data_IF_219671171279
#
_entry.id   IF_219671171279
#
_cell.length_a   1.000
_cell.length_b   1.000
_cell.length_c   1.000
_cell.angle_alpha   90.00
_cell.angle_beta   90.00
_cell.angle_gamma   90.00
#
_symmetry.space_group_name_H-M   'P 1'
#
loop_
_entity.id
_entity.type
_entity.pdbx_description
1 polymer ?
#
# COMPACT_ATOMS: atom_id res chain seq x y z
N UNK A 1 18.50 12.08 -2.87
CA UNK A 1 17.59 10.47 -2.12
C UNK A 1 16.10 11.06 -1.98
N UNK A 2 15.64 9.61 -2.01
CA UNK A 2 14.09 10.11 -2.10
C UNK A 2 13.43 10.28 -0.41
N UNK A 3 12.86 12.01 -0.20
CA UNK A 3 12.48 11.96 1.21
C UNK A 3 10.87 12.07 1.70
N UNK A 4 10.51 11.16 0.40
CA UNK A 4 8.58 11.46 0.23
C UNK A 4 8.29 10.30 1.39
N UNK A 5 7.18 10.56 2.11
CA UNK A 5 6.41 10.03 2.55
C UNK A 5 6.37 8.26 2.36
N UNK A 6 5.94 8.43 0.77
CA UNK A 6 5.84 7.01 0.37
C UNK A 6 6.70 6.16 0.50
N UNK A 7 7.71 6.42 1.00
CA UNK A 7 9.37 5.55 1.06
C UNK A 7 8.88 4.85 2.16
N UNK A 8 8.14 5.78 2.93
CA UNK A 8 8.39 4.86 4.75
C UNK A 8 7.18 3.91 4.56
N UNK A 9 6.21 4.19 4.12
CA UNK A 9 5.10 2.98 3.82
C UNK A 9 5.61 2.11 2.86
N UNK A 10 6.11 2.15 1.94
CA UNK A 10 6.62 1.19 1.07
C UNK A 10 8.13 0.42 2.01
N UNK A 11 8.58 0.61 2.58
CA UNK A 11 9.41 0.15 3.36
C UNK A 11 8.80 -0.72 4.59
N UNK A 12 7.98 -0.12 5.07
CA UNK A 12 6.93 -0.93 6.03
C UNK A 12 6.30 -2.22 5.21
N UNK A 13 5.28 -1.72 4.14
CA UNK A 13 5.12 -2.88 3.18
C UNK A 13 5.73 -4.12 2.89
N UNK A 14 7.08 -4.21 2.28
CA UNK A 14 8.09 -4.50 1.94
C UNK A 14 8.68 -5.75 3.06
N UNK A 15 8.51 -5.20 3.99
CA UNK A 15 9.62 -5.72 5.27
C UNK A 15 8.20 -6.77 5.84
N UNK A 16 6.84 -6.45 5.58
CA UNK A 16 6.13 -7.43 6.01
C UNK A 16 5.88 -8.53 4.95
N UNK A 17 5.83 -8.18 4.14
CA UNK A 17 5.44 -9.03 2.91
C UNK A 17 6.84 -10.09 2.77
N UNK A 18 7.76 -9.73 3.07
CA UNK A 18 8.69 -10.99 3.28
C UNK A 18 8.71 -11.79 4.15
N UNK A 19 8.42 -10.64 5.48
CA UNK A 19 7.96 -11.98 6.94
C UNK A 19 6.74 -12.92 6.91
N UNK A 20 5.63 -12.34 5.99
CA UNK A 20 4.90 -13.52 5.41
C UNK A 20 5.10 -14.13 4.34
N UNK A 21 6.16 -14.42 4.03
CA UNK A 21 6.38 -15.52 2.55
C UNK A 21 6.24 -15.19 1.20
N UNK A 22 6.17 -13.51 1.12
CA UNK A 22 5.70 -13.18 -0.33
C UNK A 22 6.88 -13.09 -0.93
N UNK A 23 6.71 -13.84 -2.33
CA UNK A 23 7.80 -13.73 -3.35
C UNK A 23 7.77 -12.11 -4.13
N UNK A 24 8.80 -11.60 -4.07
CA UNK A 24 9.05 -10.11 -4.30
C UNK A 24 8.79 -10.11 -6.47
N UNK A 25 7.57 -9.82 -7.13
CA UNK A 25 7.87 -9.55 -8.78
C UNK A 25 7.74 -7.85 -9.07
N UNK A 26 8.74 -8.20 -10.34
CA UNK A 26 8.51 -6.86 -10.78
C UNK A 26 7.68 -6.68 -11.98
N UNK A 27 6.49 -6.90 -12.65
CA UNK A 27 6.26 -7.18 -13.47
C UNK A 27 5.97 -5.80 -14.88
N UNK A 28 6.09 -5.97 -16.39
CA UNK A 28 5.77 -5.09 -17.05
C UNK A 28 4.92 -4.25 -17.04
N UNK A 29 5.10 -2.80 -17.08
CA UNK A 29 3.51 -1.60 -17.43
C UNK A 29 2.55 -1.96 -18.44
N UNK A 30 3.09 -2.94 -19.13
CA UNK A 30 2.05 -2.55 -20.90
C UNK A 30 2.03 -3.98 -21.44
N UNK A 31 0.96 -4.31 -22.19
CA UNK A 31 0.85 -5.88 -22.35
C UNK A 31 0.00 -5.93 -23.50
N UNK A 32 -0.24 -6.78 -24.68
CA UNK A 32 -0.56 -6.41 -25.72
C UNK A 32 -2.42 -7.04 -25.63
N UNK A 33 -3.16 -6.32 -26.48
CA UNK A 33 -4.39 -6.44 -26.08
C UNK A 33 -5.09 -7.95 -25.97
N UNK A 34 -5.14 -9.15 -26.52
CA UNK A 34 -4.77 -10.12 -26.59
C UNK A 34 -4.67 -11.20 -24.86
N UNK A 35 -4.04 -10.33 -24.27
CA UNK A 35 -3.56 -10.97 -22.30
C UNK A 35 -4.54 -10.12 -21.92
N UNK A 36 -5.13 -8.99 -22.33
CA UNK A 36 -6.48 -8.34 -21.45
C UNK A 36 -7.48 -9.09 -21.52
N UNK A 37 -7.63 -9.95 -22.90
CA UNK A 37 -8.93 -10.36 -23.33
C UNK A 37 -8.73 -11.57 -22.76
N UNK A 38 -7.80 -12.46 -22.57
CA UNK A 38 -7.95 -13.37 -21.47
C UNK A 38 -8.72 -13.53 -20.41
N UNK A 39 -8.14 -12.02 -19.36
CA UNK A 39 -8.70 -11.71 -18.58
C UNK A 39 -9.84 -11.42 -17.92
N UNK A 40 -10.50 -11.19 -19.46
CA UNK A 40 -11.88 -10.36 -19.15
C UNK A 40 -11.87 -9.06 -19.02
N UNK A 41 -10.79 -8.39 -19.09
CA UNK A 41 -10.73 -7.21 -18.80
C UNK A 41 -10.86 -6.03 -20.22
N UNK A 42 -10.35 -6.66 -20.93
CA UNK A 42 -10.68 -5.91 -22.46
C UNK A 42 -12.36 -5.60 -22.82
N UNK A 43 -13.30 -6.73 -22.42
CA UNK A 43 -14.35 -6.62 -22.51
C UNK A 43 -15.19 -5.93 -21.77
N UNK A 44 -14.65 -5.87 -20.52
CA UNK A 44 -15.16 -5.35 -19.12
C UNK A 44 -14.81 -4.49 -18.85
N UNK A 45 -13.46 -3.68 -18.95
CA UNK A 45 -13.14 -2.36 -18.78
C UNK A 45 -12.17 -1.46 -19.47
N UNK A 46 -12.62 -1.71 -20.85
CA UNK A 46 -11.80 -0.87 -22.27
C UNK A 46 -11.80 0.19 -21.96
N UNK A 47 -12.88 0.83 -21.06
CA UNK A 47 -13.28 2.97 -21.36
C UNK A 47 -12.04 3.19 -20.37
N UNK A 48 -11.43 2.13 -19.35
CA UNK A 48 -10.72 2.48 -18.16
C UNK A 48 -9.72 2.01 -18.09
N UNK A 49 -8.82 1.96 -20.05
CA UNK A 49 -7.64 1.16 -19.91
C UNK A 49 -7.10 2.95 -20.91
N UNK A 50 -5.89 2.97 -20.35
CA UNK A 50 -4.82 3.81 -21.27
C UNK A 50 -4.60 2.75 -22.79
N UNK A 51 -5.27 2.49 -23.95
CA UNK A 51 -4.47 2.09 -25.39
C UNK A 51 -3.39 3.06 -26.01
N UNK A 52 -2.98 1.66 -26.74
CA UNK A 52 -1.94 2.15 -27.74
C UNK A 52 -1.89 1.74 -29.04
N UNK A 53 -2.82 2.79 -30.15
CA UNK A 53 -2.70 1.35 -31.29
C UNK A 53 -4.48 1.57 -31.24
N UNK A 54 -5.65 1.18 -32.41
CA UNK A 54 -6.45 1.14 -32.20
C UNK A 54 -7.23 -0.31 -31.59
N UNK A 55 -8.06 -0.02 -30.79
CA UNK A 55 -8.98 -1.13 -30.11
C UNK A 55 -9.50 -1.87 -30.91
N UNK A 56 -10.16 -1.20 -32.15
CA UNK A 56 -11.01 -2.11 -32.66
C UNK A 56 -10.38 -2.74 -34.48
N UNK A 57 -9.38 -2.27 -34.53
CA UNK A 57 -8.69 -2.60 -35.44
C UNK A 57 -7.83 -4.02 -35.63
N UNK A 58 -8.52 -5.12 -35.57
CA UNK A 58 -8.25 -6.71 -34.97
C UNK A 58 -6.43 -6.99 -36.05
N UNK A 59 -6.20 -6.35 -37.00
CA UNK A 59 -5.17 -6.33 -37.76
C UNK A 59 -4.02 -5.82 -37.75
N UNK A 60 -4.41 -5.33 -36.75
CA UNK A 60 -2.46 -4.10 -36.24
C UNK A 60 -2.41 -4.50 -34.69
N UNK A 61 -0.99 -4.31 -34.23
CA UNK A 61 -1.09 -4.57 -32.88
C UNK A 61 -1.11 -3.63 -31.66
N UNK A 62 -2.25 -3.78 -31.29
CA UNK A 62 -2.42 -2.97 -29.96
C UNK A 62 -1.95 -3.76 -28.66
N UNK A 63 -1.74 -2.21 -27.99
CA UNK A 63 -0.92 -2.41 -26.17
C UNK A 63 -1.61 -1.81 -25.44
N UNK A 64 -2.20 -1.79 -24.18
CA UNK A 64 -2.61 -1.05 -22.95
C UNK A 64 -1.28 -1.33 -22.00
N UNK A 65 -1.70 -0.18 -21.28
CA UNK A 65 -1.55 -0.25 -20.13
C UNK A 65 -1.81 -0.36 -18.58
N UNK A 66 -0.75 -1.52 -17.83
CA UNK A 66 -2.08 -2.02 -16.86
C UNK A 66 -2.78 -1.43 -16.39
N UNK A 67 -4.16 -1.61 -16.23
CA UNK A 67 -5.06 -1.63 -14.62
C UNK A 67 -4.68 -2.28 -13.43
N UNK A 68 -4.44 -3.16 -13.64
CA UNK A 68 -3.74 -3.89 -12.36
C UNK A 68 -2.99 -5.02 -12.93
N UNK A 69 -2.10 -6.15 -12.03
CA UNK A 69 -1.43 -6.92 -12.27
C UNK A 69 -1.66 -8.27 -12.17
N UNK A 70 -2.52 -8.41 -11.99
CA UNK A 70 -3.26 -10.20 -11.79
C UNK A 70 -2.64 -11.06 -12.95
N UNK A 71 -3.08 -11.05 -14.14
CA UNK A 71 -2.35 -11.60 -15.14
C UNK A 71 -1.20 -11.65 -15.57
N UNK A 72 -0.13 -10.65 -14.96
CA UNK A 72 1.37 -10.93 -14.85
C UNK A 72 1.70 -11.64 -14.27
N UNK A 73 1.09 -11.56 -13.06
CA UNK A 73 1.82 -12.69 -11.91
C UNK A 73 1.32 -14.36 -12.27
N UNK A 74 0.24 -14.60 -12.67
CA UNK A 74 0.04 -15.56 -13.72
C UNK A 74 0.91 -16.18 -14.48
N UNK A 75 1.54 -15.44 -15.43
CA UNK A 75 2.30 -15.98 -16.18
C UNK A 75 3.58 -16.38 -15.15
N UNK A 76 4.06 -15.97 -13.79
CA UNK A 76 4.89 -16.28 -13.22
C UNK A 76 4.77 -17.80 -12.45
N UNK A 77 2.92 -17.53 -12.38
CA UNK A 77 2.71 -19.48 -11.99
C UNK A 77 3.15 -20.52 -13.35
N UNK A 78 2.60 -19.77 -14.45
CA UNK A 78 2.43 -20.70 -15.39
C UNK A 78 3.77 -21.09 -16.27
N UNK A 79 4.92 -20.60 -15.85
CA UNK A 79 6.67 -20.77 -16.06
C UNK A 79 7.33 -22.18 -16.00
N UNK A 80 6.54 -22.69 -15.55
CA UNK A 80 6.47 -24.26 -14.99
C UNK A 80 5.49 -25.46 -13.92
N UNK A 81 5.40 -26.34 -14.90
CA UNK A 81 4.69 -27.29 -14.14
C UNK A 81 4.66 -26.97 -12.33
N UNK A 82 3.74 -26.52 -11.66
CA UNK A 82 3.11 -26.81 -10.81
C UNK A 82 2.68 -27.82 -9.73
N UNK A 83 3.11 -28.22 -8.54
CA UNK A 83 2.46 -29.04 -7.55
C UNK A 83 2.03 -28.80 -6.28
N UNK A 84 1.39 -29.57 -5.63
CA UNK A 84 0.51 -28.78 -4.32
C UNK A 84 1.62 -28.78 -3.29
N UNK A 85 3.18 -29.05 -3.33
CA UNK A 85 3.77 -28.74 -2.62
C UNK A 85 4.56 -26.90 -2.52
N UNK A 86 4.28 -26.60 -4.12
CA UNK A 86 4.52 -25.56 -4.26
C UNK A 86 3.00 -24.45 -4.08
N UNK A 87 2.46 -24.76 -3.78
CA UNK A 87 1.15 -24.08 -3.14
C UNK A 87 0.83 -24.13 -1.42
N UNK A 88 0.56 -22.94 -0.56
CA UNK A 88 0.64 -21.66 -1.45
C UNK A 88 1.51 -20.85 -2.01
N UNK A 89 1.23 -20.38 -3.10
CA UNK A 89 2.45 -19.38 -3.65
C UNK A 89 1.51 -18.21 -3.83
N UNK A 90 2.34 -17.13 -2.48
CA UNK A 90 2.17 -15.88 -2.58
C UNK A 90 2.94 -14.48 -3.41
N UNK A 91 2.88 -14.06 -4.02
CA UNK A 91 3.17 -13.31 -4.95
C UNK A 91 2.61 -11.69 -4.71
N UNK A 92 3.72 -11.00 -4.31
CA UNK A 92 3.90 -9.67 -4.02
C UNK A 92 4.51 -8.67 -4.86
N UNK A 93 3.79 -7.47 -5.21
CA UNK A 93 4.54 -6.74 -6.05
C UNK A 93 4.15 -5.14 -5.49
N UNK A 94 4.89 -3.95 -5.34
CA UNK A 94 4.67 -2.93 -5.08
C UNK A 94 4.03 -2.28 -6.65
N UNK A 95 2.97 -2.02 -7.36
CA UNK A 95 2.85 -2.19 -8.48
C UNK A 95 2.50 -0.51 -8.86
N UNK A 96 3.08 -0.34 -10.04
CA UNK A 96 2.86 1.32 -11.13
C UNK A 96 1.33 0.58 -11.50
N UNK A 97 0.47 0.95 -11.45
CA UNK A 97 -0.73 1.08 -12.30
C UNK A 97 -1.98 2.04 -12.84
N UNK A 98 -1.92 1.96 -14.35
CA UNK A 98 -2.86 3.14 -15.11
C UNK A 98 -4.12 3.04 -15.21
N UNK A 99 -4.93 3.89 -14.75
CA UNK A 99 -6.44 4.20 -15.22
C UNK A 99 -6.93 4.80 -15.64
N UNK A 100 -7.97 5.29 -16.41
CA UNK A 100 -8.05 6.28 -17.56
C UNK A 100 -9.36 6.84 -17.38
N UNK A 101 -9.25 7.11 -16.03
CA UNK A 101 -10.40 7.89 -14.98
C UNK A 101 -10.99 9.27 -15.24
N UNK A 102 -12.04 9.43 -15.93
CA UNK A 102 -12.73 10.88 -16.12
C UNK A 102 -12.05 11.86 -15.77
N UNK A 103 -11.76 13.17 -15.86
CA UNK A 103 -11.75 14.12 -15.52
C UNK A 103 -12.78 14.90 -14.62
N UNK A 104 -13.87 14.09 -14.66
CA UNK A 104 -14.82 14.60 -13.22
C UNK A 104 -14.96 13.60 -12.22
N UNK A 105 -14.02 12.32 -12.47
CA UNK A 105 -13.62 11.79 -11.38
C UNK A 105 -12.32 11.47 -10.20
N UNK A 106 -11.39 12.26 -10.99
CA UNK A 106 -10.19 12.94 -10.20
C UNK A 106 -10.34 13.50 -9.22
N UNK A 107 -9.93 13.32 -7.70
CA UNK A 107 -9.68 13.60 -6.78
C UNK A 107 -8.58 13.62 -6.23
N UNK A 108 -8.15 14.66 -5.90
CA UNK A 108 -6.29 15.07 -5.67
C UNK A 108 -5.47 13.90 -5.91
N UNK A 109 -4.90 13.18 -4.51
CA UNK A 109 -3.94 12.16 -4.46
C UNK A 109 -5.51 10.67 -4.26
N UNK A 110 -6.85 10.94 -3.81
CA UNK A 110 -7.55 9.62 -3.47
C UNK A 110 -7.98 9.42 -5.10
N UNK A 111 -7.82 9.90 -5.91
CA UNK A 111 -8.38 9.21 -7.10
C UNK A 111 -7.74 9.92 -8.48
N UNK A 112 -6.21 9.09 -9.09
CA UNK A 112 -5.45 9.87 -9.95
C UNK A 112 -5.69 8.63 -11.30
N UNK A 113 -4.66 8.99 -12.44
CA UNK A 113 -4.49 8.23 -13.65
C UNK A 113 -3.12 7.32 -13.36
N UNK A 114 -2.33 7.68 -12.43
CA UNK A 114 -1.09 6.56 -11.93
C UNK A 114 -0.84 6.60 -10.79
N UNK A 115 -0.81 5.57 -10.10
CA UNK A 115 -0.90 5.23 -8.89
C UNK A 115 0.03 4.18 -8.53
N UNK A 116 0.39 4.38 -7.18
CA UNK A 116 0.96 2.99 -6.66
C UNK A 116 0.50 2.17 -6.00
N UNK A 117 0.49 0.41 -5.97
CA UNK A 117 -0.70 -0.07 -4.95
C UNK A 117 0.32 -1.24 -4.56
N UNK A 118 -0.25 -1.24 -2.87
CA UNK A 118 0.75 -2.79 -2.26
C UNK A 118 -0.01 -4.17 -3.00
N UNK A 119 -0.23 -4.58 -3.83
CA UNK A 119 -0.59 -5.66 -4.52
C UNK A 119 -0.33 -7.64 -4.42
N UNK A 120 -1.04 -8.13 -4.42
CA UNK A 120 -0.27 -9.85 -3.86
C UNK A 120 -1.76 -10.61 -4.28
N UNK A 121 -1.11 -10.93 -4.99
CA UNK A 121 -1.91 -12.58 -5.50
C UNK A 121 -1.02 -13.76 -4.47
N UNK A 122 -2.39 -14.56 -3.93
CA UNK A 122 -1.96 -15.78 -3.62
C UNK A 122 -2.55 -17.27 -4.54
N UNK A 123 -1.86 -18.07 -5.05
CA UNK A 123 -2.58 -19.13 -5.45
C UNK A 123 -2.09 -20.45 -4.31
N UNK A 124 -3.38 -20.96 -4.45
CA UNK A 124 -3.71 -22.11 -3.21
C UNK A 124 -4.94 -23.01 -3.41
N UNK A 125 -4.52 -24.09 -2.81
CA UNK A 125 -5.53 -25.33 -3.06
C UNK A 125 -7.07 -24.84 -1.93
N UNK A 126 -7.90 -25.22 -2.65
CA UNK A 126 -9.20 -25.24 -1.83
C UNK A 126 -9.38 -25.31 -0.11
N UNK A 127 -8.46 -26.00 0.13
CA UNK A 127 -8.28 -26.31 1.75
C UNK A 127 -7.64 -25.07 2.52
N UNK A 128 -6.43 -24.47 2.05
CA UNK A 128 -5.65 -23.36 2.42
C UNK A 128 -6.36 -21.93 2.16
N UNK A 129 -7.59 -21.75 1.41
CA UNK A 129 -8.22 -20.40 1.41
C UNK A 129 -8.71 -19.82 3.08
N UNK A 130 -9.07 -20.23 3.60
CA UNK A 130 -9.21 -19.73 5.17
C UNK A 130 -8.65 -19.23 5.71
N UNK A 131 -7.12 -20.07 6.13
CA UNK A 131 -5.81 -19.53 6.59
C UNK A 131 -5.08 -18.67 5.71
N UNK A 132 -5.09 -18.60 4.14
CA UNK A 132 -4.67 -17.60 3.72
C UNK A 132 -5.24 -16.05 3.75
N UNK A 133 -6.56 -16.75 3.61
CA UNK A 133 -7.96 -15.45 3.58
C UNK A 133 -7.12 -14.67 5.27
N UNK A 134 -7.33 -15.50 6.34
CA UNK A 134 -7.06 -15.01 7.60
C UNK A 134 -5.61 -13.98 7.61
N UNK A 135 -4.43 -14.91 7.36
CA UNK A 135 -3.60 -14.13 6.96
C UNK A 135 -3.31 -12.81 6.07
N UNK A 136 -3.99 -12.48 4.81
CA UNK A 136 -4.50 -11.81 4.18
C UNK A 136 -5.29 -10.60 4.87
N UNK A 137 -6.25 -10.88 6.07
CA UNK A 137 -6.71 -9.89 7.03
C UNK A 137 -5.90 -9.62 8.04
N UNK A 138 -5.05 -10.24 8.23
CA UNK A 138 -4.53 -9.74 9.99
C UNK A 138 -2.58 -8.72 9.17
N UNK A 139 -2.58 -9.19 8.03
CA UNK A 139 -1.84 -7.86 7.29
C UNK A 139 -2.19 -6.81 7.08
N UNK A 140 -3.30 -6.73 6.59
CA UNK A 140 -4.07 -5.31 6.35
C UNK A 140 -4.40 -4.85 7.75
N UNK A 141 -5.17 -5.44 8.48
CA UNK A 141 -5.48 -4.52 10.22
C UNK A 141 -3.78 -4.47 10.41
N UNK A 142 -2.96 -5.25 10.12
CA UNK A 142 -1.86 -4.73 10.76
C UNK A 142 -0.53 -3.44 9.99
N UNK A 143 -1.31 -3.62 9.00
CA UNK A 143 -0.58 -2.31 8.33
C UNK A 143 -1.73 -0.85 8.59
N UNK A 144 -3.22 -1.23 8.53
CA UNK A 144 -3.83 0.17 8.70
C UNK A 144 -3.37 0.38 10.11
N UNK A 145 -3.51 -0.77 11.34
CA UNK A 145 -2.98 0.07 12.86
C UNK A 145 -1.91 1.12 12.87
N UNK A 146 -0.38 0.19 12.31
CA UNK A 146 0.59 0.60 12.13
C UNK A 146 0.79 2.23 11.36
N UNK A 147 -0.12 2.22 10.66
CA UNK A 147 -0.48 3.80 10.19
C UNK A 147 -1.44 4.41 10.82
N UNK A 148 -2.10 4.25 11.87
CA UNK A 148 -3.07 5.07 12.44
C UNK A 148 -4.84 4.93 11.61
N UNK A 149 -5.01 4.34 11.20
CA UNK A 149 -6.30 4.00 10.03
C UNK A 149 -7.36 3.37 10.63
N UNK A 150 -6.82 2.34 11.21
CA UNK A 150 -7.60 1.15 11.22
C UNK A 150 -9.09 1.43 12.31
N UNK A 151 -8.93 2.28 13.17
CA UNK A 151 -10.26 2.64 14.06
C UNK A 151 -11.09 3.57 13.36
N UNK A 152 -10.77 4.07 12.62
CA UNK A 152 -11.80 4.60 11.67
C UNK A 152 -12.23 3.22 10.48
N UNK A 153 -12.09 2.17 10.40
CA UNK A 153 -12.30 1.26 9.42
C UNK A 153 -13.52 0.16 9.81
N UNK A 154 -14.44 0.36 8.61
CA UNK A 154 -15.35 -1.00 9.06
C UNK A 154 -15.17 -1.10 7.91
N UNK A 155 -15.98 -3.16 7.65
CA UNK A 155 -15.60 -3.90 6.58
C UNK A 155 -16.68 -4.16 6.23
N UNK A 156 -17.19 -4.18 4.60
CA UNK A 156 -18.24 -4.27 3.88
C UNK A 156 -17.73 -5.88 3.23
N UNK A 157 -18.78 -6.82 3.05
CA UNK A 157 -18.59 -7.87 2.41
C UNK A 157 -20.03 -7.74 1.29
N UNK A 158 -18.86 -6.95 -0.14
CA UNK A 158 -19.16 -7.11 -1.35
C UNK A 158 -19.67 -7.97 -1.96
N UNK A 159 -20.54 -8.45 -2.65
CA UNK A 159 -21.40 -9.20 -3.04
C UNK A 159 -22.21 -9.01 -4.72
N UNK A 160 -22.25 -9.94 -5.15
CA UNK A 160 -22.81 -9.80 -6.50
C UNK A 160 -24.43 -9.51 -6.24
N UNK A 161 -24.80 -8.57 -7.21
CA UNK A 161 -26.56 -8.79 -8.08
C UNK A 161 -26.96 -9.43 -9.00
N UNK A 162 -27.29 -10.75 -9.22
CA UNK A 162 -27.41 -11.61 -10.13
C UNK A 162 -29.34 -10.73 -11.14
N UNK A 163 -29.47 -9.62 -10.72
CA UNK A 163 -30.57 -8.98 -11.37
C UNK A 163 -29.65 -7.58 -12.14
N UNK A 164 -28.78 -7.76 -11.79
CA UNK A 164 -27.59 -6.21 -12.59
C UNK A 164 -28.06 -6.57 -13.98
N UNK A 165 -28.57 -5.58 -14.89
CA UNK A 165 -29.01 -5.74 -15.58
C UNK A 165 -27.66 -5.10 -17.13
N UNK A 166 -26.74 -4.72 -16.31
CA UNK A 166 -25.36 -4.56 -17.48
C UNK A 166 -24.63 -5.54 -17.79
N UNK A 167 -24.81 -7.20 -17.49
CA UNK A 167 -24.21 -8.02 -17.14
C UNK A 167 -22.96 -8.08 -16.56
N UNK A 168 -22.34 -7.52 -15.54
CA UNK A 168 -21.20 -7.40 -15.25
C UNK A 168 -20.71 -8.21 -14.72
N UNK A 169 -21.05 -9.20 -14.47
CA UNK A 169 -20.90 -10.59 -13.44
C UNK A 169 -20.26 -11.60 -14.84
N UNK A 170 -19.11 -12.10 -14.46
CA UNK A 170 -19.12 -13.64 -14.80
C UNK A 170 -18.87 -14.92 -14.43
N UNK A 171 -19.09 -15.88 -15.04
CA UNK A 171 -19.48 -17.28 -14.48
C UNK A 171 -21.06 -17.60 -13.93
N UNK A 172 -21.32 -18.39 -13.22
CA UNK A 172 -22.55 -19.05 -13.00
C UNK A 172 -23.24 -18.14 -11.95
N UNK A 173 -24.58 -18.56 -11.63
CA UNK A 173 -25.06 -18.12 -10.37
C UNK A 173 -24.51 -18.70 -9.41
N UNK A 174 -24.62 -20.41 -9.49
CA UNK A 174 -24.25 -21.76 -8.99
C UNK A 174 -22.68 -21.27 -8.08
N UNK A 175 -22.03 -20.90 -9.27
CA UNK A 175 -20.08 -20.36 -8.91
C UNK A 175 -20.46 -19.34 -7.95
N UNK A 176 -21.10 -18.68 -8.58
CA UNK A 176 -21.33 -17.00 -7.36
C UNK A 176 -21.84 -16.94 -5.82
N UNK A 177 -22.98 -17.89 -5.63
CA UNK A 177 -23.39 -18.73 -4.87
C UNK A 177 -22.33 -19.57 -4.12
N UNK A 178 -21.85 -20.31 -4.28
CA UNK A 178 -20.78 -20.80 -4.06
C UNK A 178 -19.35 -19.84 -3.15
N UNK A 179 -19.29 -19.45 -3.79
CA UNK A 179 -17.73 -18.13 -3.96
C UNK A 179 -18.70 -17.14 -2.94
N UNK A 180 -20.02 -16.81 -2.44
CA UNK A 180 -20.24 -15.86 -1.56
C UNK A 180 -20.21 -16.74 0.05
N UNK A 181 -20.79 -18.03 -0.50
CA UNK A 181 -21.20 -18.28 0.80
C UNK A 181 -19.54 -19.43 1.22
N UNK A 182 -18.44 -19.27 0.73
CA UNK A 182 -17.31 -19.83 1.09
C UNK A 182 -17.03 -18.83 2.27
N UNK A 183 -16.75 -17.54 1.47
CA UNK A 183 -16.37 -16.20 2.28
C UNK A 183 -17.41 -15.75 3.28
N UNK A 184 -18.80 -16.10 3.07
CA UNK A 184 -19.37 -15.56 4.55
C UNK A 184 -19.26 -16.76 5.39
N UNK A 185 -18.66 -17.96 4.96
CA UNK A 185 -18.16 -18.97 6.43
C UNK A 185 -16.97 -17.95 6.86
N UNK A 186 -15.68 -17.98 5.98
CA UNK A 186 -14.38 -17.47 6.13
C UNK A 186 -14.93 -15.99 7.34
N UNK A 187 -15.69 -15.26 7.01
CA UNK A 187 -15.79 -14.24 8.02
C UNK A 187 -16.42 -14.27 8.97
N UNK A 188 -17.03 -15.13 8.88
CA UNK A 188 -18.33 -15.75 10.80
C UNK A 188 -17.21 -16.45 11.40
N UNK A 189 -16.62 -17.08 10.93
CA UNK A 189 -15.63 -18.15 12.03
C UNK A 189 -13.85 -16.92 12.58
N UNK A 190 -14.30 -16.12 11.00
CA UNK A 190 -12.94 -15.00 11.84
C UNK A 190 -13.08 -13.92 12.80
N UNK A 191 -14.93 -13.87 13.04
CA UNK A 191 -15.92 -13.21 14.12
C UNK A 191 -15.32 -12.01 13.40
N UNK A 192 -15.54 -11.41 11.83
CA UNK A 192 -15.62 -10.22 10.87
C UNK A 192 -16.88 -9.47 11.37
N UNK A 193 -17.13 -8.77 11.93
CA UNK A 193 -18.26 -7.77 11.72
C UNK A 193 -18.47 -6.89 10.21
N UNK A 194 -19.21 -7.77 9.30
CA UNK A 194 -19.10 -6.47 8.06
C UNK A 194 -20.85 -6.43 7.83
N UNK A 195 -20.73 -4.95 7.02
CA UNK A 195 -22.01 -5.20 6.25
C UNK A 195 -22.40 -5.51 4.43
N UNK A 196 -23.44 -5.85 4.20
CA UNK A 196 -23.44 -6.16 3.12
C UNK A 196 -23.35 -5.18 1.90
N UNK A 197 -22.58 -5.61 0.78
CA UNK A 197 -22.98 -4.29 -0.14
C UNK A 197 -23.18 -5.00 -1.64
N UNK A 198 -24.34 -5.02 -1.89
CA UNK A 198 -25.15 -5.67 -3.05
C UNK A 198 -24.96 -4.95 -4.47
N UNK A 199 -24.40 -5.46 -5.39
CA UNK A 199 -24.03 -5.16 -6.10
C UNK A 199 -22.68 -4.11 -6.77
N UNK A 200 -21.50 -4.47 -5.70
CA UNK A 200 -20.44 -4.62 -4.94
C UNK A 200 -19.00 -5.05 -5.75
N UNK A 201 -19.70 -6.13 -6.10
CA UNK A 201 -18.50 -7.30 -6.32
C UNK A 201 -17.69 -6.97 -7.08
N UNK A 202 -16.70 -7.81 -7.67
CA UNK A 202 -15.90 -7.31 -8.75
C UNK A 202 -16.42 -8.56 -9.36
N UNK A 203 -16.13 -8.27 -10.92
CA UNK A 203 -17.18 -9.28 -11.72
C UNK A 203 -16.24 -10.68 -11.89
N UNK A 204 -15.46 -11.00 -11.27
CA UNK A 204 -14.64 -12.51 -11.38
C UNK A 204 -15.25 -12.59 -9.66
N UNK A 205 -15.56 -12.19 -8.82
CA UNK A 205 -15.51 -12.76 -7.54
C UNK A 205 -16.31 -11.49 -6.28
N UNK A 206 -16.51 -12.29 -5.06
CA UNK A 206 -16.86 -11.79 -4.02
C UNK A 206 -15.68 -10.86 -3.85
N UNK A 207 -16.07 -10.16 -2.42
CA UNK A 207 -14.80 -9.14 -2.08
C UNK A 207 -14.98 -9.05 -0.28
N UNK A 208 -14.29 -8.41 0.32
CA UNK A 208 -14.13 -8.05 1.80
C UNK A 208 -14.05 -6.90 1.22
N UNK A 209 -14.09 -5.54 1.65
CA UNK A 209 -13.56 -4.38 1.67
C UNK A 209 -13.27 -3.84 2.75
N UNK A 210 -12.02 -3.24 3.29
CA UNK A 210 -11.90 -2.50 4.36
C UNK A 210 -12.33 -0.85 3.75
N UNK A 211 -13.38 -0.25 4.43
CA UNK A 211 -13.65 1.09 3.92
C UNK A 211 -13.19 1.71 5.42
N UNK A 212 -12.58 3.11 4.63
CA UNK A 212 -12.39 4.03 5.79
C UNK A 212 -12.75 5.22 5.61
N UNK A 213 -13.17 6.21 7.06
CA UNK A 213 -14.24 7.38 7.15
C UNK A 213 -13.18 8.05 7.08
N UNK A 214 -13.31 9.27 6.60
CA UNK A 214 -12.31 10.42 6.43
C UNK A 214 -12.78 10.98 7.32
N UNK A 215 -11.81 12.21 7.79
CA UNK A 215 -12.48 12.91 8.85
C UNK A 215 -13.36 14.25 8.54
N UNK A 216 -14.28 13.82 7.11
CA UNK A 216 -15.48 14.76 6.47
C UNK A 216 -16.13 13.87 6.51
N UNK A 217 -16.38 12.50 7.14
CA UNK A 217 -17.51 11.36 7.44
C UNK A 217 -17.63 10.78 5.99
N UNK A 218 -16.89 10.86 4.82
CA UNK A 218 -17.41 10.09 3.95
C UNK A 218 -16.55 8.55 3.64
N UNK A 219 -17.09 7.83 3.61
CA UNK A 219 -16.08 6.20 3.10
C UNK A 219 -16.02 6.42 2.02
N UNK A 220 -14.58 5.36 1.91
CA UNK A 220 -14.01 5.21 0.40
C UNK A 220 -13.13 3.72 0.89
N UNK A 221 -13.19 3.27 0.07
CA UNK A 221 -12.83 1.34 -0.13
C UNK A 221 -11.20 1.62 -0.18
N UNK A 222 -10.43 1.53 1.16
CA UNK A 222 -8.73 1.64 1.59
C UNK A 222 -8.29 -0.26 0.95
N UNK A 223 -8.20 -0.85 1.12
CA UNK A 223 -8.13 -1.92 1.29
C UNK A 223 -9.11 -3.34 0.70
N UNK A 224 -8.77 -3.95 -0.28
CA UNK A 224 -9.95 -5.07 -0.78
C UNK A 224 -8.97 -6.51 -0.97
N UNK A 225 -9.85 -7.45 -0.20
CA UNK A 225 -9.60 -8.73 -0.14
C UNK A 225 -10.82 -9.42 -1.04
N UNK A 226 -10.32 -9.99 -2.21
CA UNK A 226 -10.96 -10.92 -2.94
C UNK A 226 -10.36 -13.02 -2.85
N UNK A 227 -12.11 -13.43 -3.17
CA UNK A 227 -11.63 -14.53 -3.65
C UNK A 227 -12.01 -15.14 -5.37
N UNK A 228 -11.20 -15.12 -5.87
CA UNK A 228 -11.52 -15.75 -7.23
C UNK A 228 -10.86 -17.07 -7.90
N UNK A 229 -12.53 -17.48 -8.28
CA UNK A 229 -12.45 -19.05 -8.68
C UNK A 229 -12.54 -19.35 -9.93
N UNK A 230 -12.36 -18.05 -10.81
CA UNK A 230 -12.72 -18.19 -12.35
C UNK A 230 -11.42 -17.77 -12.99
N UNK A 231 -10.47 -16.67 -12.66
CA UNK A 231 -9.60 -16.62 -13.84
C UNK A 231 -8.72 -17.51 -13.51
N UNK A 232 -8.08 -17.92 -12.73
CA UNK A 232 -7.47 -19.72 -12.89
C UNK A 232 -7.72 -20.33 -14.06
N UNK A 233 -9.46 -20.61 -14.34
CA UNK A 233 -9.53 -21.55 -15.54
C UNK A 233 -9.06 -21.01 -16.98
N UNK A 234 -9.56 -19.06 -17.15
CA UNK A 234 -9.27 -18.62 -17.96
C UNK A 234 -7.49 -18.35 -18.30
N UNK A 235 -6.92 -18.74 -17.47
CA UNK A 235 -5.34 -18.52 -18.01
C UNK A 235 -4.77 -19.82 -17.78
N UNK A 236 -5.49 -21.22 -17.70
CA UNK A 236 -5.54 -22.63 -17.86
C UNK A 236 -4.53 -22.99 -16.51
N UNK A 237 -4.43 -21.85 -15.57
CA UNK A 237 -3.64 -22.41 -14.39
C UNK A 237 -4.29 -23.97 -13.98
N UNK A 238 -3.20 -24.56 -13.37
CA UNK A 238 -3.29 -26.17 -13.15
C UNK A 238 -1.93 -26.56 -12.14
N UNK A 239 -2.00 -26.97 -11.02
CA UNK A 239 -1.27 -28.00 -10.21
C UNK A 239 -1.77 -29.34 -10.20
N UNK A 240 -0.61 -30.27 -10.10
CA UNK A 240 -0.62 -31.48 -9.26
C UNK A 240 -0.67 -31.95 -8.00
N UNK A 241 -2.23 -32.25 -7.74
CA UNK A 241 -2.32 -32.57 -6.89
C UNK A 241 -1.58 -33.96 -5.53
N UNK A 242 -1.76 -34.81 -4.87
CA UNK A 242 -1.48 -35.63 -3.75
C UNK A 242 -1.90 -37.26 -4.78
N UNK A 243 -3.09 -36.88 -4.94
CA UNK A 243 -3.47 -38.10 -5.70
C UNK A 243 -2.60 -37.80 -7.31
N UNK A 244 -1.79 -37.34 -7.76
CA UNK A 244 -1.44 -37.33 -8.91
C UNK A 244 -2.38 -36.65 -10.27
N UNK A 245 -3.93 -35.74 -9.97
CA UNK A 245 -4.43 -35.64 -11.03
C UNK A 245 -3.72 -34.05 -11.08
N UNK A 246 -4.46 -33.32 -11.78
CA UNK A 246 -4.74 -32.30 -12.23
C UNK A 246 -5.74 -31.25 -11.25
N UNK A 247 -5.28 -30.41 -11.05
CA UNK A 247 -6.62 -29.72 -10.50
C UNK A 247 -6.24 -27.95 -10.78
N UNK A 248 -7.44 -27.36 -10.60
CA UNK A 248 -7.36 -25.50 -10.74
C UNK A 248 -7.25 -24.99 -8.94
N UNK A 249 -6.31 -24.59 -8.94
CA UNK A 249 -6.32 -23.52 -8.22
C UNK A 249 -7.08 -22.63 -7.73
N UNK A 250 -7.29 -22.12 -6.60
CA UNK A 250 -8.23 -20.97 -5.99
C UNK A 250 -7.24 -19.61 -6.38
N UNK A 251 -7.27 -18.74 -6.40
CA UNK A 251 -7.03 -17.11 -6.22
C UNK A 251 -7.59 -16.14 -5.27
N UNK A 252 -6.70 -15.80 -4.27
CA UNK A 252 -6.76 -14.65 -3.15
C UNK A 252 -6.05 -13.11 -4.23
N UNK A 253 -6.76 -12.53 -4.64
CA UNK A 253 -6.55 -10.69 -4.65
C UNK A 253 -6.65 -10.26 -3.35
N UNK A 254 -5.45 -9.11 -2.84
CA UNK A 254 -5.34 -8.35 -1.97
C UNK A 254 -4.48 -7.36 -2.32
N UNK A 255 -4.91 -6.20 -1.40
CA UNK A 255 -3.86 -5.47 -1.25
C UNK A 255 -3.82 -5.25 0.41
N UNK A 256 -2.68 -4.56 0.84
CA UNK A 256 -2.18 -4.81 2.27
C UNK A 256 -1.72 -3.59 2.80
N UNK A 257 -1.49 -2.29 2.09
CA UNK A 257 -2.15 -0.69 2.47
C UNK A 257 -2.88 -0.20 1.48
N UNK A 258 -3.16 -0.63 0.46
CA UNK A 258 -4.28 -0.28 -0.59
C UNK A 258 -3.13 0.75 -1.34
N UNK A 259 -4.12 1.70 -1.84
CA UNK A 259 -2.89 2.66 -3.04
C UNK A 259 -2.35 3.49 -2.34
N UNK A 260 -1.27 3.57 -2.15
CA UNK A 260 -0.02 4.85 -1.72
C UNK A 260 -0.73 6.27 -1.48
N UNK A 261 -1.38 6.84 -2.71
CA UNK A 261 -1.28 8.20 -2.82
C UNK A 261 -2.32 8.12 -2.26
N UNK A 262 -3.56 7.25 -2.45
CA UNK A 262 -5.04 7.37 -1.49
C UNK A 262 -4.63 7.66 0.26
N UNK A 263 -4.37 6.09 0.47
CA UNK A 263 -3.42 6.53 1.63
C UNK A 263 -2.73 7.37 2.64
N UNK A 264 -1.71 8.08 1.46
CA UNK A 264 -0.90 9.15 2.12
C UNK A 264 -2.27 10.04 2.06
N UNK A 265 -3.06 10.39 1.26
CA UNK A 265 -3.81 11.57 1.26
C UNK A 265 -4.90 11.61 2.98
N UNK A 266 -4.90 10.50 2.91
CA UNK A 266 -5.67 10.38 4.29
C UNK A 266 -5.08 10.10 5.49
N UNK A 267 -3.85 9.68 5.63
CA UNK A 267 -2.65 10.09 6.48
C UNK A 267 -2.38 12.02 6.88
N UNK A 268 -2.23 12.44 5.39
CA UNK A 268 -2.31 14.05 5.75
C UNK A 268 -3.36 14.68 6.01
N UNK A 269 -4.84 14.22 5.86
CA UNK A 269 -5.48 14.83 6.32
C UNK A 269 -6.27 14.62 8.25
N UNK A 270 -6.22 13.21 8.33
CA UNK A 270 -5.94 12.82 9.71
C UNK A 270 -4.95 13.22 10.49
N UNK A 271 -3.85 13.47 10.36
CA UNK A 271 -2.34 14.31 11.06
C UNK A 271 -2.86 15.44 10.77
N UNK A 272 -3.52 16.28 10.09
CA UNK A 272 -3.31 17.76 9.64
C UNK A 272 -1.97 17.97 8.94
N UNK A 273 -1.50 17.13 8.50
CA UNK A 273 0.00 17.02 7.58
C UNK A 273 0.96 17.05 9.23
N UNK A 274 0.43 16.99 10.28
CA UNK A 274 1.98 16.84 11.38
C UNK A 274 2.27 14.91 11.59
N UNK A 275 2.61 14.29 11.05
CA UNK A 275 3.11 13.32 10.35
C UNK A 275 3.78 12.82 11.44
N UNK A 276 3.63 11.66 12.01
CA UNK A 276 4.02 11.05 12.81
C UNK A 276 5.78 11.14 12.56
N UNK A 277 6.86 11.03 13.65
CA UNK A 277 8.13 11.04 12.97
C UNK A 277 8.78 10.19 12.18
N UNK A 278 8.26 8.57 12.40
CA UNK A 278 8.75 7.70 11.33
C UNK A 278 7.83 7.72 9.65
N UNK A 279 7.08 8.87 9.54
CA UNK A 279 6.34 8.68 8.75
C UNK A 279 7.24 10.29 7.55
N UNK A 280 7.29 10.90 8.75
CA UNK A 280 7.42 12.33 8.24
C UNK A 280 8.73 12.38 7.21
N UNK A 281 8.70 13.43 5.59
CA UNK A 281 9.91 13.68 4.89
C UNK A 281 10.92 13.62 5.49
N UNK A 282 10.60 14.68 6.57
CA UNK A 282 12.22 15.12 7.10
C UNK A 282 11.52 14.53 8.15
N UNK A 283 12.80 13.72 9.10
CA UNK A 283 12.24 14.08 10.52
C UNK A 283 12.78 14.96 11.45
N UNK A 284 14.21 15.45 11.02
CA UNK A 284 14.77 16.33 11.65
C UNK A 284 15.51 17.75 10.85
N UNK A 285 15.16 18.80 11.79
CA UNK A 285 15.90 20.07 11.31
C UNK A 285 16.75 20.54 11.79
N UNK A 286 17.68 20.74 11.50
CA UNK A 286 19.29 21.16 12.35
C UNK A 286 18.87 22.52 12.34
N UNK A 287 19.25 23.70 13.23
CA UNK A 287 19.35 25.08 12.75
C UNK A 287 20.22 25.64 13.79
N UNK A 288 21.40 25.81 13.07
CA UNK A 288 22.66 27.29 13.25
C UNK A 288 22.10 28.05 13.43
N UNK A 289 22.23 29.03 15.08
CA UNK A 289 22.33 30.02 15.52
C UNK A 289 23.09 30.94 14.44
N UNK A 290 24.23 30.51 14.06
CA UNK A 290 25.58 31.34 13.08
C UNK A 290 26.26 30.40 12.63
N UNK A 291 26.97 31.19 11.06
CA UNK A 291 27.42 30.66 10.01
C UNK A 291 28.93 29.52 11.00
N UNK A 292 28.96 29.86 11.92
CA UNK A 292 30.36 29.30 12.59
C UNK A 292 30.16 28.22 13.10
N UNK A 293 28.71 27.79 13.40
CA UNK A 293 28.55 26.45 13.91
C UNK A 293 28.22 25.28 12.64
N UNK A 294 28.07 26.00 11.33
CA UNK A 294 27.89 25.22 10.13
C UNK A 294 28.35 23.50 10.05
N UNK A 295 29.74 24.05 10.66
CA UNK A 295 31.14 22.65 10.57
C UNK A 295 29.88 21.02 11.63
N UNK A 296 30.18 21.90 12.82
CA UNK A 296 29.22 21.13 13.74
C UNK A 296 27.68 20.31 13.39
N UNK A 297 27.27 21.34 12.49
CA UNK A 297 25.79 21.02 11.90
C UNK A 297 25.81 19.75 10.84
N UNK A 298 27.30 20.19 10.41
CA UNK A 298 27.33 19.00 9.45
C UNK A 298 27.87 17.51 10.23
N UNK A 299 28.53 17.99 10.71
CA UNK A 299 28.90 16.46 11.89
C UNK A 299 28.00 15.69 12.61
N UNK A 300 26.80 16.17 12.87
CA UNK A 300 25.68 15.84 13.42
C UNK A 300 24.55 15.04 12.25
N UNK A 301 24.61 15.93 11.00
CA UNK A 301 23.70 15.90 9.84
C UNK A 301 24.13 14.24 9.22
N UNK A 302 25.56 14.20 9.42
CA UNK A 302 26.28 12.32 8.61
C UNK A 302 25.82 11.53 9.86
N UNK A 303 25.95 12.00 11.10
CA UNK A 303 25.75 10.73 12.14
C UNK A 303 24.43 10.32 11.72
N UNK A 304 22.99 11.26 11.57
CA UNK A 304 21.62 11.71 11.33
C UNK A 304 21.62 10.14 10.14
N UNK A 305 22.12 10.60 9.03
CA UNK A 305 21.92 9.92 7.87
C UNK A 305 22.54 8.62 7.65
N UNK A 306 24.00 8.72 8.54
CA UNK A 306 24.13 7.31 8.67
C UNK A 306 22.98 6.39 9.37
N UNK A 307 22.50 7.01 10.48
CA UNK A 307 21.42 6.11 10.77
C UNK A 307 20.23 6.31 9.87
N UNK A 308 20.30 6.61 8.93
CA UNK A 308 19.10 5.91 7.75
C UNK A 308 17.73 7.28 8.52
N UNK A 309 18.17 8.14 9.19
CA UNK A 309 17.67 9.24 9.57
C UNK A 309 17.33 10.83 8.53
N UNK A 310 16.01 11.12 8.00
CA UNK A 310 15.92 12.04 7.17
C UNK A 310 15.75 13.57 7.97
N UNK A 311 17.33 13.77 7.45
CA UNK A 311 18.19 15.43 8.19
C UNK A 311 18.07 16.18 7.37
N UNK A 312 18.33 17.80 7.78
CA UNK A 312 18.35 18.94 6.89
C UNK A 312 18.70 20.05 8.22
N UNK A 313 20.22 20.68 7.71
CA UNK A 313 20.07 21.72 7.90
C UNK A 313 19.64 23.04 7.06
N UNK A 314 19.08 24.03 8.20
CA UNK A 314 18.39 25.40 7.66
C UNK A 314 19.36 26.81 7.76
N UNK A 315 20.44 26.33 6.80
CA UNK A 315 21.43 27.77 6.50
C UNK A 315 21.03 28.80 6.08
N UNK A 316 20.08 28.80 5.73
CA UNK A 316 19.45 30.72 5.83
C UNK A 316 19.86 31.42 6.50
N UNK A 317 20.19 32.89 5.62
CA UNK A 317 20.41 34.07 6.48
C UNK A 317 19.58 34.58 7.23
N UNK A 318 18.96 33.86 7.76
CA UNK A 318 17.60 34.10 8.82
C UNK A 318 17.82 34.10 10.60
N UNK A 319 17.10 35.00 11.29
CA UNK A 319 17.33 34.68 12.68
C UNK A 319 16.63 33.47 13.02
N UNK A 320 17.33 32.92 14.29
CA UNK A 320 17.51 31.42 14.85
C UNK A 320 15.40 31.53 14.79
N UNK A 321 15.00 32.68 14.86
CA UNK A 321 14.29 32.58 15.62
C UNK A 321 12.73 32.22 15.01
N UNK A 322 13.18 32.93 13.58
CA UNK A 322 12.33 32.42 12.42
C UNK A 322 12.59 31.08 11.47
N UNK A 323 13.70 31.04 11.98
CA UNK A 323 13.96 29.38 11.29
C UNK A 323 12.78 28.28 12.34
N UNK A 324 13.03 28.64 13.82
CA UNK A 324 12.22 27.62 14.43
C UNK A 324 10.67 27.71 14.35
N UNK A 325 10.57 29.40 13.98
CA UNK A 325 8.87 29.53 13.70
C UNK A 325 8.13 28.66 12.21
N UNK A 326 9.58 28.86 11.28
CA UNK A 326 9.16 28.40 9.90
C UNK A 326 8.94 26.64 10.05
N UNK A 327 10.44 25.88 10.85
CA UNK A 327 10.19 24.60 10.95
C UNK A 327 8.96 24.26 12.35
N UNK A 328 8.28 24.79 13.21
CA UNK A 328 7.28 25.40 13.52
C UNK A 328 5.97 25.02 12.49
N UNK A 329 5.77 25.74 12.22
CA UNK A 329 4.49 25.78 10.32
C UNK A 329 4.72 24.68 9.58
N UNK A 330 5.76 24.33 9.18
CA UNK A 330 6.20 23.20 8.74
C UNK A 330 5.39 21.74 9.51
N UNK A 331 5.34 21.85 10.75
CA UNK A 331 4.98 20.69 11.19
C UNK A 331 5.77 19.65 11.71
N UNK A 332 7.51 20.22 11.48
CA UNK A 332 8.78 19.28 11.78
C UNK A 332 8.39 18.78 12.82
N UNK A 333 8.88 17.15 13.16
CA UNK A 333 8.44 16.69 14.14
C UNK A 333 9.66 16.48 15.26
N UNK A 334 11.02 16.85 15.14
CA UNK A 334 12.09 17.11 15.38
C UNK A 334 12.96 18.57 15.26
N UNK A 335 13.46 19.01 15.68
CA UNK A 335 13.85 20.38 15.79
C UNK A 335 15.39 20.62 16.60
N UNK A 336 16.88 20.66 15.77
CA UNK A 336 18.10 20.93 16.83
C UNK A 336 18.26 21.89 16.68
N UNK A 337 18.46 22.59 17.62
CA UNK A 337 19.16 24.22 18.01
C UNK A 337 21.07 23.89 18.31
N UNK A 338 21.42 24.44 17.27
CA UNK A 338 23.37 24.31 17.98
C UNK A 338 23.92 25.96 17.63
N UNK A 339 24.17 26.44 18.95
CA UNK A 339 25.20 27.23 19.34
C UNK A 339 26.21 26.76 19.59
N UNK A 340 26.90 28.15 20.60
CA UNK A 340 28.11 27.67 21.02
C UNK A 340 28.31 26.70 22.26
N UNK A 341 27.58 26.89 22.94
CA UNK A 341 27.47 25.86 24.12
C UNK A 341 27.42 24.35 23.42
N UNK A 342 26.89 23.99 22.35
CA UNK A 342 26.35 23.12 22.09
C UNK A 342 27.64 22.39 21.11
N UNK A 343 28.26 23.48 20.56
CA UNK A 343 29.97 23.04 19.87
C UNK A 343 30.51 22.43 20.80
N UNK A 344 30.92 23.19 21.89
CA UNK A 344 31.97 23.27 23.40
C UNK A 344 31.65 21.54 23.79
N UNK A 345 30.44 21.49 24.26
CA UNK A 345 29.87 20.53 24.87
C UNK A 345 29.65 19.55 24.36
N UNK A 346 30.01 19.29 22.92
CA UNK A 346 29.70 17.97 22.03
C UNK A 346 28.18 17.51 21.92
N UNK A 347 26.88 18.12 22.15
CA UNK A 347 25.88 18.21 22.54
C UNK A 347 25.00 18.64 21.43
N UNK A 348 23.54 18.63 21.39
CA UNK A 348 22.59 19.45 20.91
C UNK A 348 21.36 19.68 21.67
N UNK A 349 20.85 20.76 21.58
CA UNK A 349 19.33 21.33 22.44
C UNK A 349 18.22 20.93 21.41
N UNK A 350 17.22 20.26 21.75
CA UNK A 350 16.17 19.17 20.98
C UNK A 350 14.86 19.69 21.28
N UNK A 351 14.33 19.81 20.59
CA UNK A 351 12.79 20.69 20.52
C UNK A 351 11.84 19.59 20.11
N UNK A 352 10.93 18.87 20.44
CA UNK A 352 10.41 17.39 19.55
C UNK A 352 8.71 18.28 20.13
N UNK A 353 8.34 18.13 18.79
CA UNK A 353 6.83 18.72 18.55
C UNK A 353 5.56 17.86 19.75
N UNK A 354 5.65 16.61 19.56
CA UNK A 354 5.36 16.15 20.54
C UNK A 354 5.67 15.82 21.83
N UNK A 355 6.40 16.27 22.30
CA UNK A 355 6.98 16.10 23.89
C UNK A 355 8.02 17.52 24.22
N UNK A 356 7.58 18.42 22.96
CA UNK A 356 8.44 19.85 23.63
C UNK A 356 9.97 20.23 23.78
N UNK A 357 10.18 20.77 24.79
CA UNK A 357 11.92 20.82 24.96
C UNK A 357 12.27 19.88 25.38
N UNK A 358 13.05 19.53 25.44
CA UNK A 358 13.83 18.05 25.56
C UNK A 358 15.04 18.93 26.41
N UNK A 359 15.60 19.59 26.38
CA UNK A 359 16.97 20.22 26.62
C UNK A 359 17.94 19.73 25.46
N UNK A 360 19.16 19.90 26.55
CA UNK A 360 20.43 19.30 25.70
C UNK A 360 20.84 18.00 25.90
N UNK A 361 21.28 17.17 24.68
CA UNK A 361 21.59 16.16 25.16
C UNK A 361 22.65 15.80 24.21
N UNK A 362 23.79 14.72 24.13
CA UNK A 362 24.04 13.92 23.79
C UNK A 362 23.89 13.64 22.71
N UNK A 363 24.67 13.66 20.83
CA UNK A 363 24.32 12.87 19.80
C UNK A 363 24.32 11.56 19.29
N UNK A 364 24.55 10.50 20.57
CA UNK A 364 24.31 9.26 20.97
C UNK A 364 23.27 9.09 21.25
N UNK A 365 22.54 10.06 22.93
CA UNK A 365 21.37 10.11 23.17
C UNK A 365 20.11 10.24 22.35
N UNK A 366 20.59 11.36 21.46
CA UNK A 366 19.46 11.52 20.84
C UNK A 366 19.22 10.59 19.66
N UNK A 367 20.09 9.86 19.14
CA UNK A 367 20.23 8.71 17.93
C UNK A 367 19.57 7.70 18.47
N UNK A 368 19.92 7.22 20.10
CA UNK A 368 18.83 6.16 20.53
C UNK A 368 17.83 6.28 20.54
N UNK A 369 17.32 7.78 21.06
CA UNK A 369 15.62 8.12 20.99
C UNK A 369 15.54 7.70 19.63
N UNK A 370 16.13 8.48 18.63
CA UNK A 370 15.00 8.82 17.15
C UNK A 370 15.20 7.19 16.91
N UNK A 371 16.16 6.53 16.93
CA UNK A 371 16.24 5.13 16.51
C UNK A 371 15.17 4.02 16.89
N UNK A 372 14.63 4.50 18.07
CA UNK A 372 14.12 3.82 19.40
C UNK A 372 12.50 4.36 18.89
N UNK A 373 11.93 5.40 18.55
CA UNK A 373 10.99 5.83 18.26
C UNK A 373 10.33 5.56 16.65
N UNK A 374 11.75 5.20 16.18
CA UNK A 374 11.39 4.88 15.04
C UNK A 374 10.71 3.47 14.34
N UNK A 375 11.61 2.91 15.12
CA UNK A 375 11.48 1.63 14.97
C UNK A 375 9.84 0.93 16.16
N UNK A 376 9.57 1.74 16.96
CA UNK A 376 8.18 1.96 17.81
C UNK A 376 6.90 2.19 16.68
N UNK A 377 7.58 2.65 15.49
CA UNK A 377 6.64 3.52 15.00
C UNK A 377 5.62 4.32 16.06
N UNK A 378 5.87 5.40 16.57
CA UNK A 378 5.23 6.05 17.55
C UNK A 378 4.52 6.98 16.99
N UNK A 379 3.28 7.35 17.31
CA UNK A 379 2.62 8.18 16.68
C UNK A 379 2.49 9.45 17.12
#
# INVERSE_FOLDING_TARGET
RDRSPSRGLGDVYKRQEQKHGYLLTKTPFMAKREFYKISGHWDHYLDGMFVLGDPYDETKECFALRPMTCPFQYQVFLNRQRSYRDLPMRLGETSTLFRNEDSGEMHGLIRVRQFTISEGHLVLRPEQLEEEFKDCLDLAKYMLETVGLLEDCTFRFSQWDPANPKNKYEGTAEQWEEAQAVMAKILDHLGVKYEIGIDEAAFYGPKLDIQYRNVYGKEDTIVTIQIDMLLAERFGMEYIDVDGTKKRPYIIHRTSLGCYERTLAYLIEKYAGALPLWLAPEQVRIIPVADRHLDYCHEVLEKLEAANIRASIDDRAEKVGYKIRSATMEKLPVMLTIGDKEVEEKTVSVRSRREGDLGSMTQNDLLAKLIDDIAKKIR
#
